data_IF_107670725741
#
_entry.id   IF_107670725741
#
_cell.length_a   1.000
_cell.length_b   1.000
_cell.length_c   1.000
_cell.angle_alpha   90.00
_cell.angle_beta   90.00
_cell.angle_gamma   90.00
#
_symmetry.space_group_name_H-M   'P 1'
#
loop_
_entity.id
_entity.type
_entity.pdbx_description
1 polymer ?
#
# COMPACT_ATOMS: atom_id res chain seq x y z
N UNK A 1 -4.03 9.88 6.49
CA UNK A 1 -4.94 10.24 5.04
C UNK A 1 -5.79 8.74 4.73
N UNK A 2 -6.69 8.37 4.25
CA UNK A 2 -7.35 7.75 3.82
C UNK A 2 -6.76 7.56 2.03
N UNK A 3 -6.35 6.46 1.73
CA UNK A 3 -6.33 6.41 0.19
C UNK A 3 -7.15 5.46 -0.57
N UNK A 4 -7.94 6.03 -1.66
CA UNK A 4 -8.56 5.00 -1.69
C UNK A 4 -8.82 5.16 -3.61
N UNK A 5 -9.37 4.02 -4.31
CA UNK A 5 -9.65 4.06 -5.77
C UNK A 5 -10.90 4.72 -5.69
N UNK A 6 -11.11 5.39 -6.95
CA UNK A 6 -12.22 5.86 -7.26
C UNK A 6 -13.46 5.14 -7.84
N UNK A 7 -13.06 4.28 -8.15
CA UNK A 7 -13.31 3.48 -9.01
C UNK A 7 -14.72 2.56 -8.09
N UNK A 8 -15.94 2.19 -8.56
CA UNK A 8 -16.71 1.39 -7.50
C UNK A 8 -16.71 2.05 -5.81
N UNK A 9 -15.71 2.64 -5.14
CA UNK A 9 -16.04 3.03 -4.09
C UNK A 9 -16.33 4.52 -3.51
N UNK A 10 -17.13 5.13 -4.15
CA UNK A 10 -18.20 6.45 -4.17
C UNK A 10 -18.99 6.61 -2.96
N UNK A 11 -20.26 5.55 -3.02
CA UNK A 11 -20.90 5.34 -1.72
C UNK A 11 -20.15 4.82 -0.43
N UNK A 12 -19.20 4.26 -0.63
CA UNK A 12 -18.41 4.27 0.88
C UNK A 12 -17.32 5.20 1.44
N UNK A 13 -17.07 6.06 0.06
CA UNK A 13 -15.96 7.11 0.56
C UNK A 13 -17.25 8.43 0.99
N UNK A 14 -18.10 8.30 0.82
CA UNK A 14 -19.58 9.32 0.71
C UNK A 14 -19.51 9.37 2.17
N UNK A 15 -19.77 8.38 2.77
CA UNK A 15 -20.37 8.26 4.40
C UNK A 15 -19.22 8.54 4.88
N UNK A 16 -17.69 7.58 4.81
CA UNK A 16 -16.75 8.04 5.32
C UNK A 16 -16.33 9.46 5.63
N UNK A 17 -16.48 10.58 4.14
CA UNK A 17 -16.30 12.10 4.76
C UNK A 17 -17.73 12.74 5.49
N UNK A 18 -18.27 11.62 5.99
CA UNK A 18 -19.41 12.67 6.78
C UNK A 18 -18.54 12.66 8.24
N UNK A 19 -17.67 11.74 8.37
CA UNK A 19 -17.24 11.82 9.89
C UNK A 19 -15.60 11.62 9.58
N UNK A 20 -14.80 11.63 8.51
CA UNK A 20 -13.32 11.91 8.69
C UNK A 20 -13.34 13.01 7.47
N UNK A 21 -12.10 13.46 7.75
CA UNK A 21 -11.54 14.90 7.11
C UNK A 21 -11.68 14.32 5.69
N UNK A 22 -12.49 15.31 5.07
CA UNK A 22 -12.55 15.15 3.47
C UNK A 22 -10.78 15.25 2.51
N UNK A 23 -10.70 16.69 3.36
CA UNK A 23 -8.79 16.81 2.64
C UNK A 23 -7.67 15.31 3.03
N UNK A 24 -8.29 14.86 4.15
CA UNK A 24 -7.20 13.81 4.29
C UNK A 24 -7.89 12.38 3.42
N UNK A 25 -8.49 12.28 2.58
CA UNK A 25 -9.38 11.38 1.60
C UNK A 25 -8.57 11.43 0.21
N UNK A 26 -7.92 10.89 -0.14
CA UNK A 26 -6.94 10.71 -1.44
C UNK A 26 -7.19 10.09 -2.53
N UNK A 27 -7.79 10.10 -3.56
CA UNK A 27 -7.50 9.53 -4.47
C UNK A 27 -6.74 8.93 -5.46
N UNK A 28 -6.43 7.60 -5.53
CA UNK A 28 -5.27 7.13 -5.86
C UNK A 28 -5.83 5.94 -6.92
N UNK A 29 -5.35 6.08 -8.57
CA UNK A 29 -5.78 4.82 -9.21
C UNK A 29 -5.06 3.91 -9.86
N UNK A 30 -5.29 2.85 -9.56
CA UNK A 30 -4.41 1.14 -10.25
C UNK A 30 -3.68 1.58 -10.91
N UNK A 31 -3.34 2.21 -11.51
CA UNK A 31 -2.58 2.59 -13.29
C UNK A 31 -1.13 2.35 -12.92
N UNK A 32 -0.61 2.74 -13.81
CA UNK A 32 1.29 2.03 -14.13
C UNK A 32 1.33 3.37 -13.14
N UNK A 33 1.07 4.49 -13.61
CA UNK A 33 1.63 6.11 -13.41
C UNK A 33 1.66 6.08 -11.80
N UNK A 34 0.77 5.71 -11.15
CA UNK A 34 0.56 5.80 -9.70
C UNK A 34 1.08 4.36 -9.02
N UNK A 35 1.17 3.05 -9.39
CA UNK A 35 1.15 2.09 -8.49
C UNK A 35 3.01 1.74 -8.83
N UNK A 36 3.29 2.32 -9.97
CA UNK A 36 5.04 1.58 -10.72
C UNK A 36 5.95 2.00 -9.22
N UNK A 37 5.76 3.05 -8.96
CA UNK A 37 7.05 3.50 -8.03
C UNK A 37 6.72 2.80 -6.95
N UNK A 38 5.13 3.26 -5.85
CA UNK A 38 5.03 2.52 -4.91
C UNK A 38 5.42 0.85 -4.85
N UNK A 39 5.12 0.15 -5.98
CA UNK A 39 5.58 -1.17 -6.11
C UNK A 39 7.03 -1.57 -6.03
N UNK A 40 7.94 -1.00 -6.67
CA UNK A 40 9.18 -0.71 -6.83
C UNK A 40 9.45 -0.79 -4.80
N UNK A 41 9.26 0.26 -4.47
CA UNK A 41 9.53 0.69 -3.12
C UNK A 41 9.20 -0.44 -2.57
N UNK A 42 7.68 -1.20 -2.50
CA UNK A 42 7.60 -2.10 -1.60
C UNK A 42 8.27 -3.22 -1.89
N UNK A 43 8.54 -3.35 -2.94
CA UNK A 43 9.79 -4.91 -3.65
C UNK A 43 11.13 -4.59 -2.16
N UNK A 44 11.77 -3.38 -2.74
CA UNK A 44 12.86 -2.73 -2.05
C UNK A 44 12.97 -3.31 -0.25
N UNK A 45 11.83 -2.82 -0.03
CA UNK A 45 11.37 -2.41 1.60
C UNK A 45 11.28 -4.25 2.03
N UNK A 46 10.58 -5.04 1.49
CA UNK A 46 10.67 -6.62 1.85
C UNK A 46 12.20 -7.55 1.61
N UNK A 47 13.06 -7.01 0.88
CA UNK A 47 14.22 -7.51 0.36
C UNK A 47 15.29 -6.73 1.39
N UNK A 48 14.82 -5.62 1.42
CA UNK A 48 15.84 -4.88 3.09
C UNK A 48 15.45 -5.66 4.40
N UNK A 49 14.34 -6.25 4.29
CA UNK A 49 13.82 -6.52 5.67
C UNK A 49 13.83 -5.12 5.80
N UNK A 50 12.79 -4.05 5.66
CA UNK A 50 12.39 -2.24 5.90
C UNK A 50 11.08 -2.50 6.68
N UNK A 51 10.29 -3.21 6.29
CA UNK A 51 8.89 -3.77 6.42
C UNK A 51 8.60 -4.43 7.30
N UNK A 52 7.86 -4.32 8.50
CA UNK A 52 7.30 -5.02 9.92
C UNK A 52 5.74 -5.16 9.84
N UNK A 53 4.86 -6.29 9.35
CA UNK A 53 4.17 -7.08 9.76
C UNK A 53 3.85 -8.31 10.67
N UNK A 54 2.58 -8.13 11.23
CA UNK A 54 1.79 -9.17 11.90
C UNK A 54 2.22 -10.86 11.74
N UNK A 55 2.23 -10.86 10.77
CA UNK A 55 2.11 -12.12 9.86
C UNK A 55 0.92 -12.77 9.55
N UNK A 56 0.10 -11.89 9.10
CA UNK A 56 -1.21 -12.16 8.32
C UNK A 56 -1.10 -12.97 7.36
N UNK A 57 -1.74 -14.58 7.40
CA UNK A 57 -1.68 -15.15 6.16
C UNK A 57 -2.36 -15.35 5.13
N UNK A 58 -3.56 -14.24 5.32
CA UNK A 58 -4.43 -13.44 4.32
C UNK A 58 -3.49 -12.41 2.98
N UNK A 59 -3.19 -11.65 3.99
CA UNK A 59 -1.89 -10.56 3.34
C UNK A 59 -1.47 -11.28 2.70
N UNK A 60 -0.19 -12.09 3.39
CA UNK A 60 0.68 -13.32 2.69
C UNK A 60 -0.01 -14.05 1.32
N UNK A 61 -0.84 -14.33 1.29
CA UNK A 61 -1.73 -15.05 0.57
C UNK A 61 -1.65 -14.17 -0.81
N UNK A 62 -2.59 -12.80 -0.38
CA UNK A 62 -2.82 -11.77 -1.33
C UNK A 62 -1.29 -11.37 -1.92
N UNK A 63 -0.12 -10.72 -1.74
CA UNK A 63 1.22 -10.89 -1.57
C UNK A 63 1.49 -11.36 -3.00
N UNK A 64 1.21 -12.98 -2.48
CA UNK A 64 1.76 -14.13 -3.61
C UNK A 64 1.30 -14.44 -5.00
N UNK A 65 -0.45 -13.87 -4.72
CA UNK A 65 -0.87 -13.67 -6.36
C UNK A 65 -0.22 -12.02 -6.89
N UNK A 66 0.32 -11.35 -6.38
CA UNK A 66 0.30 -10.53 -7.04
C UNK A 66 1.16 -10.56 -8.76
N UNK A 67 0.85 -10.14 -9.65
CA UNK A 67 1.99 -10.48 -10.90
C UNK A 67 2.38 -9.13 -11.45
N UNK A 68 3.43 -8.55 -11.91
CA UNK A 68 3.85 -7.23 -12.10
C UNK A 68 3.73 -7.62 -13.73
N UNK A 69 2.71 -6.35 -14.19
CA UNK A 69 2.41 -5.75 -15.88
C UNK A 69 2.84 -5.05 -16.10
N UNK A 70 3.16 -4.85 -17.41
CA UNK A 70 4.14 -3.28 -17.91
C UNK A 70 2.61 -2.97 -18.53
N UNK A 71 2.43 -1.47 -18.28
CA UNK A 71 1.88 -0.84 -18.77
C UNK A 71 2.32 -0.03 -20.06
N UNK A 72 1.04 0.08 -20.94
CA UNK A 72 0.94 0.37 -22.50
C UNK A 72 1.92 2.08 -22.37
N UNK A 73 2.99 1.83 -23.30
CA UNK A 73 3.92 3.17 -23.37
C UNK A 73 5.04 2.71 -24.39
N UNK A 74 5.51 3.71 -24.88
CA UNK A 74 6.80 3.65 -25.83
C UNK A 74 7.54 4.54 -25.84
N UNK A 75 7.64 5.04 -24.87
CA UNK A 75 8.89 5.33 -23.90
C UNK A 75 10.03 4.92 -23.23
N UNK A 76 10.97 5.33 -22.86
CA UNK A 76 11.93 4.74 -22.23
C UNK A 76 11.83 4.27 -21.05
N UNK A 77 11.02 4.82 -20.37
CA UNK A 77 10.87 4.25 -18.97
C UNK A 77 9.57 3.66 -19.27
N UNK A 78 9.61 2.49 -18.43
CA UNK A 78 8.48 1.55 -18.14
C UNK A 78 8.12 1.66 -17.04
N UNK A 79 6.86 1.69 -16.78
CA UNK A 79 5.60 1.55 -15.84
C UNK A 79 5.35 0.21 -15.99
N UNK A 80 5.00 -0.37 -14.50
CA UNK A 80 4.39 -1.43 -14.30
C UNK A 80 3.00 -1.38 -13.05
N UNK A 81 2.43 -2.09 -13.01
CA UNK A 81 1.44 -2.10 -12.21
C UNK A 81 0.80 -3.73 -12.04
N UNK A 82 0.09 -3.36 -10.50
CA UNK A 82 -0.24 -5.04 -9.94
C UNK A 82 -1.34 -5.14 -10.80
N UNK A 83 -1.79 -6.80 -11.28
CA UNK A 83 -2.59 -7.57 -11.82
C UNK A 83 -2.38 -9.28 -11.03
N UNK A 84 -3.29 -9.67 -11.15
CA UNK A 84 -2.88 -11.21 -10.72
C UNK A 84 -3.91 -12.08 -12.14
N UNK A 85 -2.78 -13.17 -12.27
CA UNK A 85 -2.98 -14.37 -13.23
C UNK A 85 -4.48 -14.54 -13.84
N UNK A 86 -5.45 -14.99 -12.50
CA UNK A 86 -7.07 -15.30 -12.85
C UNK A 86 -7.79 -14.46 -11.92
N UNK A 87 -9.04 -14.39 -12.25
CA UNK A 87 -9.96 -13.38 -11.59
C UNK A 87 -10.40 -14.07 -10.13
N UNK A 88 -9.94 -15.45 -10.01
CA UNK A 88 -10.12 -16.17 -8.38
C UNK A 88 -9.56 -16.20 -7.64
N UNK A 89 -8.22 -15.17 -7.71
CA UNK A 89 -7.03 -14.99 -7.24
C UNK A 89 -7.69 -13.39 -6.59
N UNK A 90 -7.20 -13.42 -5.15
CA UNK A 90 -7.32 -12.00 -4.62
C UNK A 90 -6.07 -11.16 -4.02
N UNK A 91 -5.74 -9.69 -4.60
CA UNK A 91 -5.30 -9.14 -4.68
C UNK A 91 -5.45 -7.82 -3.90
N UNK A 92 -6.71 -7.46 -3.23
CA UNK A 92 -6.82 -6.20 -2.41
C UNK A 92 -6.23 -5.70 -1.53
N UNK A 93 -5.77 -6.46 -0.59
CA UNK A 93 -4.70 -6.38 0.33
C UNK A 93 -3.35 -5.93 0.45
N UNK A 94 -3.02 -6.58 -0.69
CA UNK A 94 -1.49 -6.08 -1.40
C UNK A 94 -2.13 -5.38 -2.40
N UNK A 95 -2.64 -4.14 -2.71
CA UNK A 95 -3.53 -3.54 -3.90
C UNK A 95 -3.37 -2.45 -2.44
N UNK A 96 -3.60 -2.36 -1.37
CA UNK A 96 -3.66 -1.28 -0.22
C UNK A 96 -2.79 -1.50 0.31
N UNK A 97 -1.55 -2.18 0.46
CA UNK A 97 -0.50 -2.02 0.88
C UNK A 97 0.73 -1.42 0.20
N UNK A 98 0.14 -1.35 -1.34
CA UNK A 98 1.44 -0.45 -1.96
C UNK A 98 0.74 0.95 -2.58
N UNK A 99 -0.57 1.21 -2.23
CA UNK A 99 -0.92 2.32 -1.74
C UNK A 99 -1.22 3.48 -0.68
N UNK A 100 -0.71 2.23 0.15
CA UNK A 100 0.04 2.79 1.70
C UNK A 100 1.68 3.24 1.62
N UNK A 101 2.32 2.50 0.85
CA UNK A 101 3.34 2.69 0.74
C UNK A 101 4.17 3.94 -0.69
N UNK A 102 3.11 4.44 -1.30
CA UNK A 102 3.06 4.94 -1.82
C UNK A 102 2.69 6.72 -1.09
N UNK A 103 1.92 6.85 -0.57
CA UNK A 103 1.43 7.59 0.97
C UNK A 103 2.67 7.81 1.54
N UNK A 104 3.28 7.23 1.98
CA UNK A 104 4.26 7.03 2.95
C UNK A 104 5.60 7.16 2.36
N UNK A 105 5.79 7.15 1.03
CA UNK A 105 6.68 7.89 0.00
C UNK A 105 7.07 9.68 0.14
N UNK A 106 5.87 9.96 0.37
CA UNK A 106 5.26 11.73 -0.31
C UNK A 106 5.51 12.08 1.72
N UNK A 107 5.79 11.60 2.60
CA UNK A 107 5.59 12.24 4.17
C UNK A 107 7.04 11.90 4.87
N UNK A 108 7.57 11.72 4.01
CA UNK A 108 9.37 11.57 4.41
C UNK A 108 10.24 13.01 5.64
N UNK A 109 9.49 14.16 5.12
CA UNK A 109 9.50 15.32 6.32
C UNK A 109 8.53 15.34 8.00
N UNK A 110 9.35 14.47 8.88
CA UNK A 110 9.03 15.45 10.22
C UNK A 110 7.82 14.09 10.80
N UNK A 111 7.69 12.93 10.17
CA UNK A 111 6.80 12.52 11.50
C UNK A 111 7.69 11.61 12.29
N UNK A 112 8.31 12.94 13.58
CA UNK A 112 8.16 12.08 14.89
C UNK A 112 6.83 11.27 15.31
N UNK A 113 7.53 9.69 15.02
CA UNK A 113 6.69 8.68 14.96
C UNK A 113 5.97 8.74 16.57
N UNK A 114 4.75 8.40 16.96
CA UNK A 114 3.91 8.22 18.15
C UNK A 114 4.82 7.39 18.83
N UNK A 115 5.85 6.43 18.50
CA UNK A 115 6.67 5.45 18.72
C UNK A 115 7.86 5.87 18.59
N UNK A 116 8.95 6.71 18.69
CA UNK A 116 9.89 7.45 18.44
C UNK A 116 10.32 7.99 20.12
N UNK A 117 9.69 7.25 21.08
CA UNK A 117 10.15 7.21 22.50
C UNK A 117 10.34 5.46 23.54
N UNK A 118 9.28 4.86 22.23
CA UNK A 118 9.13 3.55 22.98
C UNK A 118 10.54 2.56 22.34
N UNK A 119 11.22 1.95 23.63
CA UNK A 119 12.33 0.96 23.70
C UNK A 119 11.54 -0.34 22.39
N UNK A 120 11.99 -0.38 21.67
CA UNK A 120 11.94 -1.27 20.65
C UNK A 120 12.06 -2.64 20.94
N UNK A 121 12.74 -2.74 22.35
CA UNK A 121 12.77 -4.55 22.80
C UNK A 121 11.57 -4.57 23.34
N UNK A 122 10.45 -3.83 24.05
CA UNK A 122 9.45 -3.68 24.93
C UNK A 122 8.48 -3.65 23.53
N UNK A 123 8.36 -3.16 22.23
CA UNK A 123 7.42 -3.53 21.54
C UNK A 123 7.14 -5.19 20.74
N UNK A 124 8.50 -5.59 20.75
CA UNK A 124 8.95 -7.19 20.29
C UNK A 124 7.96 -8.06 21.59
N UNK A 125 8.65 -7.66 23.23
CA UNK A 125 8.20 -8.61 23.90
C UNK A 125 6.73 -8.46 23.89
N UNK A 126 5.81 -7.40 23.28
CA UNK A 126 4.16 -7.64 23.39
C UNK A 126 3.57 -8.07 21.89
N UNK A 127 4.44 -7.92 20.88
CA UNK A 127 4.16 -8.85 19.62
C UNK A 127 4.56 -10.52 19.61
N UNK A 128 5.46 -10.97 20.88
CA UNK A 128 5.32 -12.50 20.77
C UNK A 128 4.53 -13.07 21.63
N UNK A 129 3.14 -12.65 21.65
CA UNK A 129 2.34 -13.62 22.76
C UNK A 129 1.22 -14.24 21.75
#
# INVERSE_FOLDING_TARGET
ELAFDPRESGYLINNIMEWYDPDSCIEITQGPAQMSQPMKELEALVYSKGIWHDGDPVLGWMLGNVVKKQGRGTGPVKYYYPTKETNALKIDGAISLIMAVGRAMLHTDHMQSAYDGLDVDGIKARMMI
#
